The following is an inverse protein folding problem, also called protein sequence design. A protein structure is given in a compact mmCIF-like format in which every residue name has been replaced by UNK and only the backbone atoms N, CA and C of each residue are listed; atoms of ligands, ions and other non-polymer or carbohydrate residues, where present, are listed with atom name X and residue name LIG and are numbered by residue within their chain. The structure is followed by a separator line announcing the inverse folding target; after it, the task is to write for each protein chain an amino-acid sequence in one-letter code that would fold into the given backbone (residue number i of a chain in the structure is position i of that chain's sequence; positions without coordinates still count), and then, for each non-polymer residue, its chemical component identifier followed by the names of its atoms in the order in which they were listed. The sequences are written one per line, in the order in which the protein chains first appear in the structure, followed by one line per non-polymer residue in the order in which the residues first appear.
data_IF_960403111797
#
_entry.id   IF_960403111797
#
_cell.length_a   1.000
_cell.length_b   1.000
_cell.length_c   1.000
_cell.angle_alpha   90.00
_cell.angle_beta   90.00
_cell.angle_gamma   90.00
#
_symmetry.space_group_name_H-M   'P 1'
#
loop_
_entity.id
_entity.type
_entity.pdbx_description
1 polymer ?
#
# COMPACT_ATOMS: atom_id res chain seq x y z
N UNK A 1 6.25 -11.77 1.64
CA UNK A 1 5.31 -10.44 1.21
C UNK A 1 5.62 -10.13 -0.52
N UNK A 2 5.04 -10.48 -0.96
CA UNK A 2 4.82 -9.71 -2.50
C UNK A 2 4.01 -8.27 -3.02
N UNK A 3 4.42 -7.74 -3.98
CA UNK A 3 3.68 -6.78 -4.71
C UNK A 3 2.43 -7.08 -4.83
N UNK A 4 1.51 -7.83 -5.25
CA UNK A 4 0.72 -8.35 -5.41
C UNK A 4 -0.45 -8.12 -3.49
N UNK A 5 0.76 -8.82 -2.66
CA UNK A 5 -0.72 -8.61 -1.24
C UNK A 5 -0.47 -7.56 -0.99
N UNK A 6 0.70 -6.21 -1.18
CA UNK A 6 0.35 -5.40 -0.88
C UNK A 6 -1.29 -4.10 -1.68
N UNK A 7 -0.87 -4.58 -2.98
CA UNK A 7 -1.64 -3.68 -3.60
C UNK A 7 -3.30 -4.04 -3.60
N UNK A 8 -3.37 -5.52 -2.92
CA UNK A 8 -4.52 -6.40 -2.61
C UNK A 8 -5.19 -5.65 -1.32
N UNK A 9 -3.87 -5.55 -0.18
CA UNK A 9 -4.77 -4.54 0.88
C UNK A 9 -4.36 -2.90 0.93
N UNK A 10 -4.17 -2.25 0.11
CA UNK A 10 -4.21 -0.93 -0.24
C UNK A 10 -6.05 -1.03 -1.19
N UNK A 11 -6.20 -2.37 -1.81
CA UNK A 11 -7.53 -2.01 -2.09
C UNK A 11 -8.77 -2.43 -1.39
N UNK A 12 -8.74 -2.96 0.26
CA UNK A 12 -9.01 -3.06 1.01
C UNK A 12 -9.33 -1.95 1.99
N UNK A 13 -8.80 -0.99 1.40
CA UNK A 13 -8.40 0.19 2.22
C UNK A 13 -7.21 0.34 3.39
N UNK A 14 -5.88 -0.48 3.28
CA UNK A 14 -4.60 0.10 3.80
C UNK A 14 -4.59 1.57 3.36
N UNK A 15 -4.35 2.71 4.51
CA UNK A 15 -3.88 3.82 4.20
C UNK A 15 -2.43 4.33 4.16
N UNK A 16 -1.72 3.71 4.97
CA UNK A 16 -0.64 4.05 5.32
C UNK A 16 0.56 2.70 5.60
N UNK A 17 1.76 2.88 5.66
CA UNK A 17 2.82 1.84 5.98
C UNK A 17 2.85 1.44 7.43
N UNK A 18 2.16 1.64 8.18
CA UNK A 18 2.13 1.34 9.27
C UNK A 18 0.47 -0.05 9.28
N UNK A 19 -0.51 0.40 8.55
CA UNK A 19 -1.52 -0.07 8.39
C UNK A 19 -1.40 -0.85 7.53
N UNK A 20 -0.80 -1.16 6.74
CA UNK A 20 0.33 -2.33 6.27
C UNK A 20 0.99 -3.39 7.00
N UNK A 21 1.51 -2.89 7.92
CA UNK A 21 2.16 -3.46 8.51
C UNK A 21 1.31 -4.31 9.88
N UNK A 22 -0.12 -3.85 10.09
CA UNK A 22 -1.00 -4.35 10.97
C UNK A 22 -1.48 -5.49 10.15
N UNK A 23 -1.98 -4.95 9.05
CA UNK A 23 -2.71 -6.09 7.82
C UNK A 23 -2.20 -7.03 7.53
N UNK A 24 -0.75 -7.16 7.07
CA UNK A 24 0.09 -7.99 6.29
C UNK A 24 1.72 -8.13 7.00
N UNK A 25 1.93 -7.51 8.09
CA UNK A 25 3.49 -7.79 8.21
C UNK A 25 4.02 -7.06 7.46
N UNK A 26 3.77 -6.34 6.66
CA UNK A 26 4.84 -5.78 5.71
C UNK A 26 5.98 -4.53 6.76
N UNK A 27 7.09 -4.70 6.05
CA UNK A 27 8.05 -3.54 6.84
C UNK A 27 8.26 -3.86 8.17
N UNK A 28 7.54 -5.00 9.24
CA UNK A 28 7.81 -5.47 10.64
C UNK A 28 8.89 -5.70 10.77
N UNK A 29 9.79 -6.65 9.90
CA UNK A 29 11.24 -7.50 10.42
C UNK A 29 12.79 -6.58 10.43
N UNK A 30 12.54 -5.63 9.55
CA UNK A 30 13.82 -5.08 9.40
C UNK A 30 13.67 -3.75 9.15
N UNK A 31 11.97 -2.83 8.77
CA UNK A 31 11.93 -1.58 7.99
C UNK A 31 12.17 -1.59 6.92
N UNK A 32 13.10 -2.06 6.23
CA UNK A 32 13.79 -2.11 5.09
C UNK A 32 13.26 -1.89 3.94
N UNK A 33 11.91 -2.34 4.18
CA UNK A 33 11.01 -1.90 2.75
C UNK A 33 9.95 -1.19 3.11
N UNK A 34 9.85 -0.11 4.09
CA UNK A 34 9.14 0.89 4.05
C UNK A 34 9.17 1.67 3.32
N UNK A 35 10.19 2.30 2.65
CA UNK A 35 10.14 3.26 1.41
C UNK A 35 9.71 2.76 0.28
N UNK A 36 9.87 1.39 0.08
CA UNK A 36 8.63 0.71 -1.61
C UNK A 36 7.43 0.60 -0.84
N UNK A 37 7.48 0.41 -0.02
CA UNK A 37 5.72 0.41 0.39
C UNK A 37 5.05 1.93 0.81
N UNK A 38 5.59 2.90 0.92
CA UNK A 38 5.31 4.57 0.06
C UNK A 38 5.44 4.54 -0.67
N UNK A 39 6.04 3.71 -1.87
CA UNK A 39 6.39 4.74 -2.83
C UNK A 39 4.94 3.56 -3.60
N UNK A 40 4.60 2.01 -3.23
CA UNK A 40 3.41 1.71 -3.99
C UNK A 40 1.97 2.47 -3.55
N UNK A 41 2.06 3.05 -2.53
CA UNK A 41 0.76 3.38 -1.67
C UNK A 41 0.84 4.98 -2.65
N UNK A 42 1.97 5.82 -3.14
CA UNK A 42 1.48 6.91 -3.58
C UNK A 42 1.19 6.28 -4.83
N UNK A 43 2.19 5.63 -5.54
CA UNK A 43 1.37 5.40 -7.10
C UNK A 43 -0.11 4.69 -7.08
N UNK A 44 -0.53 3.62 -5.82
CA UNK A 44 -1.93 3.45 -6.32
C UNK A 44 -2.58 4.58 -5.48
N UNK A 45 -2.45 5.38 -5.19
CA UNK A 45 -3.26 6.82 -4.99
C UNK A 45 -3.65 7.69 -5.91
N UNK A 46 -2.47 7.56 -6.42
CA UNK A 46 -2.90 8.26 -7.79
C UNK A 46 -3.43 7.62 -8.58
N UNK A 47 -3.62 6.25 -8.89
CA UNK A 47 -4.45 5.20 -9.70
C UNK A 47 -5.74 5.45 -9.59
N UNK A 48 -6.19 5.32 -8.19
CA UNK A 48 -7.12 5.17 -7.52
C UNK A 48 -7.76 6.32 -7.71
N UNK A 49 -7.35 7.94 -7.34
CA UNK A 49 -7.97 9.40 -7.73
C UNK A 49 -7.75 9.84 -9.23
N UNK A 50 -7.11 8.93 -10.06
CA UNK A 50 -7.67 9.04 -11.76
C UNK A 50 -8.61 8.36 -11.73
N UNK A 51 -8.94 7.43 -11.47
CA UNK A 51 -9.93 6.51 -11.48
C UNK A 51 -11.31 7.10 -10.89
N UNK A 52 -11.41 8.02 -9.60
CA UNK A 52 -12.52 8.30 -8.79
C UNK A 52 -13.45 9.55 -9.69
N UNK A 53 -12.86 10.01 -10.76
CA UNK A 53 -13.23 11.07 -11.51
C UNK A 53 -14.19 10.54 -12.75
N UNK A 54 -14.58 9.67 -12.78
CA UNK A 54 -15.35 9.17 -13.63
C UNK A 54 -16.63 8.70 -13.10
N UNK A 55 -17.21 9.69 -12.44
CA UNK A 55 -18.96 9.71 -11.80
C UNK A 55 -19.37 10.93 -12.23
#
# INVERSE_FOLDING_TARGET
MHDREIRAEILAGALDADDLAARCTAGTRCGGCKPVLEAILSEARVVIGSSLTAA
#
